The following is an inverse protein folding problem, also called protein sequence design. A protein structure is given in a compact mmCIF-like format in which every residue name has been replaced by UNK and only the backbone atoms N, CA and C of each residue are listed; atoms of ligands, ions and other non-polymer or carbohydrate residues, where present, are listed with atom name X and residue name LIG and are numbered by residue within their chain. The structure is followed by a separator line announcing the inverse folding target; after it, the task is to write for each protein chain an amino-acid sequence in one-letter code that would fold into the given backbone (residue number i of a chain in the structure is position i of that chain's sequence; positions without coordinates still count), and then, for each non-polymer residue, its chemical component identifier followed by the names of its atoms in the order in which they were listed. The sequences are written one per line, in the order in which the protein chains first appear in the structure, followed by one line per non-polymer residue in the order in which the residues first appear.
data_IF_609831565541
#
_entry.id   IF_609831565541
#
_cell.length_a   1.000
_cell.length_b   1.000
_cell.length_c   1.000
_cell.angle_alpha   90.00
_cell.angle_beta   90.00
_cell.angle_gamma   90.00
#
_symmetry.space_group_name_H-M   'P 1'
#
loop_
_entity.id
_entity.type
_entity.pdbx_description
1 polymer ?
#
# COMPACT_ATOMS: atom_id res chain seq x y z
N UNK A 1 -3.35 -12.55 12.92
CA UNK A 1 -4.37 -12.67 11.37
C UNK A 1 -5.55 -12.30 11.76
N UNK A 2 -6.40 -12.11 12.87
CA UNK A 2 -8.09 -11.23 13.23
C UNK A 2 -7.52 -10.00 13.03
N UNK A 3 -6.40 -9.57 13.18
CA UNK A 3 -6.21 -8.00 12.97
C UNK A 3 -5.52 -7.40 11.54
N UNK A 4 -5.04 -7.94 10.70
CA UNK A 4 -4.79 -8.11 9.92
C UNK A 4 -6.03 -8.46 8.79
N UNK A 5 -6.93 -9.23 9.52
CA UNK A 5 -7.86 -8.96 8.78
C UNK A 5 -9.00 -7.98 8.66
N UNK A 6 -9.71 -7.18 10.38
CA UNK A 6 -9.86 -5.95 10.26
C UNK A 6 -9.17 -5.02 10.14
N UNK A 7 -7.60 -4.51 9.68
CA UNK A 7 -6.97 -3.72 9.37
C UNK A 7 -7.40 -3.58 7.73
N UNK A 8 -7.57 -4.91 7.00
CA UNK A 8 -8.25 -5.30 5.85
C UNK A 8 -9.33 -4.65 5.22
N UNK A 9 -10.47 -4.64 6.39
CA UNK A 9 -11.52 -3.84 6.44
C UNK A 9 -11.63 -2.26 6.23
N UNK A 10 -10.84 -1.67 7.50
CA UNK A 10 -10.42 -0.57 7.22
C UNK A 10 -9.61 -0.02 5.97
N UNK A 11 -8.93 -0.79 5.38
CA UNK A 11 -8.44 -0.03 4.17
C UNK A 11 -9.29 -0.05 3.34
N UNK A 12 -10.12 -0.79 3.21
CA UNK A 12 -11.15 -0.45 1.78
C UNK A 12 -12.43 0.61 2.06
N UNK A 13 -12.10 1.07 3.26
CA UNK A 13 -13.14 2.36 3.78
C UNK A 13 -11.74 3.56 3.39
N UNK A 14 -10.59 3.43 3.80
CA UNK A 14 -9.51 4.65 3.26
C UNK A 14 -9.29 4.64 1.63
N UNK A 15 -9.04 3.51 1.10
CA UNK A 15 -9.02 3.34 0.22
C UNK A 15 -10.24 4.35 -1.17
N UNK A 16 -11.72 3.61 -0.66
CA UNK A 16 -12.66 4.44 -0.61
C UNK A 16 -13.08 5.80 -0.68
N UNK A 17 -12.57 6.38 0.29
CA UNK A 17 -12.00 7.67 0.36
C UNK A 17 -11.66 8.40 -0.85
N UNK A 18 -10.08 7.88 -0.53
CA UNK A 18 -9.34 8.46 -1.27
C UNK A 18 -9.60 8.76 -2.85
N UNK A 19 -10.30 7.38 -3.24
CA UNK A 19 -10.77 7.28 -4.65
C UNK A 19 -12.20 8.36 -4.92
N UNK A 20 -13.03 8.20 -4.13
CA UNK A 20 -13.81 9.56 -3.70
C UNK A 20 -13.45 10.62 -4.29
N UNK A 21 -12.61 11.31 -3.69
CA UNK A 21 -11.75 12.72 -3.72
C UNK A 21 -11.14 12.17 -5.57
N UNK A 22 -10.78 10.94 -6.08
CA UNK A 22 -10.06 11.38 -7.32
C UNK A 22 -11.23 11.19 -8.58
N UNK A 23 -12.64 10.22 -8.18
CA UNK A 23 -13.94 10.60 -8.95
C UNK A 23 -14.35 12.04 -9.19
N UNK A 24 -14.30 12.81 -7.62
CA UNK A 24 -14.93 14.50 -7.72
C UNK A 24 -13.79 14.84 -8.93
N UNK A 25 -13.14 15.17 -9.00
CA UNK A 25 -11.58 15.58 -10.09
C UNK A 25 -12.29 15.05 -11.63
N UNK A 26 -12.08 13.84 -11.38
CA UNK A 26 -12.68 13.31 -13.00
C UNK A 26 -14.30 13.23 -13.67
N UNK A 27 -14.72 13.65 -11.97
CA UNK A 27 -16.43 13.96 -12.58
C UNK A 27 -17.13 15.25 -12.79
N UNK A 28 -15.79 16.29 -13.06
CA UNK A 28 -16.36 17.96 -13.40
C UNK A 28 -16.44 18.08 -14.48
N UNK A 29 -17.00 18.78 -15.02
CA UNK A 29 -17.11 19.53 -15.99
C UNK A 29 -15.27 19.72 -16.40
N UNK A 30 -14.91 21.23 -15.72
CA UNK A 30 -13.66 21.29 -16.39
C UNK A 30 -12.63 20.39 -15.21
N UNK A 31 -11.84 19.30 -16.00
CA UNK A 31 -11.03 18.18 -15.40
C UNK A 31 -9.94 18.90 -14.96
N UNK A 32 -9.55 20.02 -16.01
CA UNK A 32 -8.15 20.50 -15.90
C UNK A 32 -7.84 21.24 -14.66
N UNK A 33 -8.95 22.23 -14.81
CA UNK A 33 -8.84 22.98 -13.20
C UNK A 33 -8.91 22.05 -11.93
N UNK A 34 -9.63 20.88 -11.73
CA UNK A 34 -10.00 20.26 -10.87
C UNK A 34 -9.02 19.75 -10.40
N UNK A 35 -7.95 19.18 -11.89
CA UNK A 35 -6.82 18.52 -11.56
C UNK A 35 -5.47 19.21 -11.36
N UNK A 36 -5.19 20.38 -11.90
CA UNK A 36 -4.52 21.61 -11.16
C UNK A 36 -4.82 22.03 -9.85
N UNK A 37 -5.94 22.00 -9.03
CA UNK A 37 -6.00 21.95 -7.66
C UNK A 37 -5.93 21.19 -6.57
N UNK A 38 -6.37 20.04 -7.43
CA UNK A 38 -5.99 18.64 -6.12
C UNK A 38 -4.88 17.57 -6.37
N UNK A 39 -4.45 18.10 -7.71
CA UNK A 39 -3.23 16.61 -8.07
C UNK A 39 -2.11 16.83 -6.85
N UNK A 40 -1.59 18.35 -6.99
CA UNK A 40 -0.73 18.62 -6.09
C UNK A 40 -1.13 19.00 -4.61
N UNK A 41 -2.21 18.88 -4.21
CA UNK A 41 -2.62 18.24 -2.49
C UNK A 41 -2.39 16.31 -2.68
N UNK A 42 -2.48 16.06 -3.43
CA UNK A 42 -2.37 14.43 -3.26
C UNK A 42 -0.86 14.02 -3.71
N UNK A 43 -0.10 14.94 -4.07
CA UNK A 43 1.60 14.71 -3.96
C UNK A 43 1.68 15.35 -2.36
N UNK A 44 1.74 16.04 -2.17
CA UNK A 44 1.69 17.06 -0.99
C UNK A 44 1.74 15.92 -0.27
N UNK A 45 0.05 15.20 0.15
CA UNK A 45 -0.02 14.38 1.27
C UNK A 45 1.22 12.77 0.88
N UNK A 46 1.23 12.74 0.22
CA UNK A 46 1.93 11.59 -0.78
C UNK A 46 3.77 11.75 -0.08
N UNK A 47 3.93 13.11 0.00
CA UNK A 47 5.59 13.35 0.20
C UNK A 47 5.47 13.70 1.92
N UNK A 48 4.65 13.48 2.22
CA UNK A 48 4.23 13.89 4.03
C UNK A 48 4.44 12.62 4.51
N UNK A 49 3.56 11.25 3.89
CA UNK A 49 3.54 10.19 4.38
C UNK A 49 5.09 9.40 4.00
N UNK A 50 5.64 9.92 2.71
CA UNK A 50 7.31 8.99 2.63
C UNK A 50 7.78 10.02 3.68
N UNK A 51 7.90 11.02 4.05
CA UNK A 51 9.27 11.83 5.29
C UNK A 51 8.59 11.14 6.21
N UNK A 52 7.22 11.13 7.09
CA UNK A 52 7.09 10.29 8.11
C UNK A 52 7.51 9.10 8.41
N UNK A 53 7.39 8.23 6.84
CA UNK A 53 8.23 6.67 7.11
C UNK A 53 9.87 6.80 7.10
N UNK A 54 9.83 7.23 6.65
CA UNK A 54 11.21 7.37 6.65
C UNK A 54 12.45 7.89 7.75
N UNK A 55 11.83 9.44 8.34
CA UNK A 55 11.76 9.55 9.77
C UNK A 55 11.18 8.51 10.97
N UNK A 56 10.44 7.60 10.81
CA UNK A 56 9.68 6.59 12.07
C UNK A 56 11.04 5.22 11.82
N UNK A 57 11.44 5.16 10.23
CA UNK A 57 11.59 3.73 10.31
C UNK A 57 12.96 3.20 9.40
N UNK A 58 13.46 4.67 8.57
CA UNK A 58 14.36 4.53 7.29
C UNK A 58 15.50 4.70 8.02
N UNK A 59 15.44 6.15 8.93
CA UNK A 59 16.64 6.70 9.06
C UNK A 59 16.80 6.14 10.67
N UNK A 60 16.14 5.42 11.99
CA UNK A 60 15.97 5.38 13.18
C UNK A 60 17.49 4.70 13.53
N UNK A 61 18.25 3.70 12.86
CA UNK A 61 19.43 3.00 12.86
C UNK A 61 20.47 4.22 12.89
N UNK A 62 20.15 5.54 12.14
CA UNK A 62 21.13 6.39 12.39
C UNK A 62 20.95 7.60 12.99
N UNK A 63 19.43 8.40 13.47
CA UNK A 63 19.37 9.39 14.04
C UNK A 63 18.09 9.24 14.72
N UNK A 64 17.31 9.01 15.94
CA UNK A 64 16.39 8.56 16.36
C UNK A 64 15.36 9.98 16.53
N UNK A 65 14.74 10.43 16.07
CA UNK A 65 13.60 11.43 15.72
C UNK A 65 12.38 11.40 16.96
N UNK A 66 12.58 12.38 17.90
CA UNK A 66 11.55 13.00 18.36
C UNK A 66 10.34 12.97 17.65
N UNK A 67 9.23 12.79 18.55
CA UNK A 67 7.94 13.04 17.56
C UNK A 67 7.38 13.94 17.47
N UNK A 68 7.65 15.45 17.65
CA UNK A 68 7.98 16.75 17.49
C UNK A 68 8.82 17.06 16.18
N UNK A 69 10.13 16.28 16.17
CA UNK A 69 11.09 16.66 14.96
C UNK A 69 10.34 15.62 13.60
N UNK A 70 9.66 14.41 13.92
CA UNK A 70 8.93 14.43 12.46
C UNK A 70 8.05 14.62 12.68
N UNK A 71 7.08 15.50 12.92
CA UNK A 71 5.67 16.18 13.14
C UNK A 71 6.05 17.35 11.81
N UNK A 72 7.20 18.15 12.18
CA UNK A 72 8.20 19.13 11.75
C UNK A 72 8.62 19.26 10.32
N UNK A 73 9.25 17.96 10.31
CA UNK A 73 10.06 17.55 8.68
C UNK A 73 9.10 17.03 8.06
N UNK A 74 7.71 16.35 8.57
CA UNK A 74 6.99 16.02 7.58
C UNK A 74 6.02 17.25 7.51
N UNK A 75 5.51 18.43 7.79
CA UNK A 75 4.85 19.26 7.58
C UNK A 75 5.52 20.13 6.27
N UNK A 76 6.61 20.36 6.38
CA UNK A 76 8.20 21.49 6.25
C UNK A 76 7.87 20.43 4.44
N UNK A 77 8.59 18.79 4.65
CA UNK A 77 8.57 18.35 3.34
C UNK A 77 6.99 18.62 2.20
N UNK A 78 6.07 18.38 2.85
CA UNK A 78 4.42 18.39 2.90
C UNK A 78 4.55 20.01 2.10
N UNK A 79 4.78 20.64 2.84
CA UNK A 79 4.49 22.48 1.87
C UNK A 79 5.43 22.49 0.85
N UNK A 80 6.95 22.00 1.12
CA UNK A 80 7.87 21.96 -0.04
C UNK A 80 7.39 21.60 -1.46
N UNK A 81 6.91 20.14 -1.32
CA UNK A 81 6.07 19.19 -1.93
C UNK A 81 4.97 19.93 -3.12
N UNK A 82 4.51 20.35 -1.91
CA UNK A 82 2.90 21.62 -2.34
C UNK A 82 3.26 22.31 -3.55
N UNK A 83 4.63 23.38 -3.08
CA UNK A 83 4.80 24.70 -3.73
C UNK A 83 5.38 24.29 -5.02
N UNK A 84 6.33 23.02 -4.86
CA UNK A 84 7.10 22.46 -6.49
C UNK A 84 6.16 22.14 -7.04
N UNK A 85 5.34 21.29 -6.72
CA UNK A 85 4.16 20.80 -7.59
C UNK A 85 2.80 21.35 -8.28
N UNK A 86 2.87 22.63 -7.42
CA UNK A 86 1.76 23.43 -8.17
C UNK A 86 2.18 24.05 -9.63
N UNK A 87 3.18 24.41 -9.71
CA UNK A 87 3.60 25.24 -10.71
C UNK A 87 3.94 24.45 -12.14
N UNK A 88 4.23 23.07 -11.75
CA UNK A 88 4.54 22.04 -12.74
C UNK A 88 3.39 21.54 -13.22
N UNK A 89 2.47 20.94 -12.71
CA UNK A 89 0.69 20.45 -12.67
C UNK A 89 0.12 21.21 -13.65
N UNK A 90 0.52 22.59 -12.72
CA UNK A 90 -0.08 23.86 -13.74
C UNK A 90 0.30 24.10 -15.60
N UNK A 91 1.42 24.34 -15.49
CA UNK A 91 1.88 23.80 -16.77
C UNK A 91 1.71 22.81 -17.45
N UNK A 92 1.67 21.60 -16.92
CA UNK A 92 1.35 20.27 -18.02
C UNK A 92 -0.12 20.18 -18.04
N UNK A 93 -0.90 20.63 -17.28
CA UNK A 93 -2.17 20.88 -17.15
C UNK A 93 -2.84 21.73 -18.94
N UNK A 94 -1.82 23.01 -19.24
CA UNK A 94 -2.52 23.71 -20.27
C UNK A 94 -2.01 22.58 -21.75
N UNK A 95 -1.42 21.44 -21.50
CA UNK A 95 -1.27 21.23 -22.59
C UNK A 95 -2.36 19.84 -23.14
N UNK A 96 -2.94 19.78 -21.72
CA UNK A 96 -3.56 18.38 -21.78
C UNK A 96 -4.93 18.58 -22.35
N UNK A 97 -6.19 17.77 -22.91
CA UNK A 97 -7.10 18.17 -23.43
C UNK A 97 -7.99 17.44 -22.12
N UNK A 98 -9.68 18.17 -22.26
CA UNK A 98 -10.48 17.83 -21.24
C UNK A 98 -11.16 16.82 -21.36
N UNK A 99 -10.01 15.26 -21.45
CA UNK A 99 -10.22 13.92 -21.67
C UNK A 99 -9.78 13.14 -20.14
N UNK A 100 -10.50 12.23 -19.79
CA UNK A 100 -10.37 11.37 -18.37
C UNK A 100 -8.78 10.50 -18.87
N UNK A 101 -8.22 9.86 -19.99
CA UNK A 101 -7.62 9.65 -20.19
C UNK A 101 -5.97 10.85 -19.98
N UNK A 102 -5.86 11.71 -20.06
CA UNK A 102 -4.88 12.52 -20.35
C UNK A 102 -4.75 13.24 -19.31
N UNK A 103 -6.35 13.26 -18.40
CA UNK A 103 -5.48 13.60 -16.69
C UNK A 103 -4.96 11.90 -15.53
N UNK A 104 -5.11 11.26 -16.17
CA UNK A 104 -4.61 9.98 -15.48
C UNK A 104 -2.70 10.29 -16.05
N UNK A 105 -2.21 11.02 -16.93
CA UNK A 105 -1.29 11.01 -17.14
C UNK A 105 -0.57 11.54 -16.35
N UNK A 106 -1.40 12.65 -15.25
CA UNK A 106 -0.92 13.64 -14.48
C UNK A 106 -0.31 13.10 -12.98
N UNK A 107 -1.31 11.48 -12.88
CA UNK A 107 -0.77 10.34 -11.82
C UNK A 107 0.28 9.72 -11.87
N UNK A 108 0.91 9.29 -13.00
CA UNK A 108 2.05 8.81 -13.29
C UNK A 108 3.31 8.79 -12.36
N UNK A 109 3.54 10.38 -12.14
CA UNK A 109 4.87 10.91 -10.83
C UNK A 109 4.42 10.13 -9.87
N UNK A 110 3.23 10.75 -9.24
CA UNK A 110 2.62 10.66 -7.73
C UNK A 110 2.53 9.08 -7.57
N UNK A 111 2.12 8.38 -8.86
CA UNK A 111 2.19 6.71 -8.46
C UNK A 111 3.54 6.31 -7.99
N UNK A 112 4.70 6.45 -9.45
CA UNK A 112 5.60 6.10 -8.89
C UNK A 112 6.36 6.06 -7.69
N UNK A 113 6.16 7.54 -7.43
CA UNK A 113 6.46 7.92 -5.74
C UNK A 113 5.52 6.79 -4.57
N UNK A 114 4.47 6.82 -4.72
CA UNK A 114 3.61 5.98 -4.23
C UNK A 114 4.01 4.75 -4.02
N UNK A 115 4.34 3.96 -5.06
CA UNK A 115 4.99 2.79 -5.58
C UNK A 115 6.05 2.53 -4.70
N UNK A 116 6.96 3.44 -5.08
CA UNK A 116 8.36 3.45 -3.99
C UNK A 116 8.26 3.25 -2.61
N UNK A 117 7.07 4.23 -1.99
CA UNK A 117 6.93 4.38 -0.17
C UNK A 117 6.16 3.06 -0.14
N UNK A 118 5.59 2.05 -0.92
CA UNK A 118 4.70 0.62 -0.47
C UNK A 118 6.02 0.02 -0.07
N UNK A 119 7.01 -0.12 -1.29
CA UNK A 119 7.91 -1.04 -1.41
C UNK A 119 8.93 -0.90 0.09
N UNK A 120 9.18 0.54 0.32
CA UNK A 120 10.16 0.67 1.56
C UNK A 120 8.84 0.23 2.41
N UNK A 121 7.61 -0.04 2.76
CA UNK A 121 7.00 0.11 3.76
C UNK A 121 6.93 -1.68 3.87
N UNK A 122 6.30 -2.35 2.73
CA UNK A 122 6.32 -3.72 2.49
C UNK A 122 8.16 -4.15 2.96
N UNK A 123 8.98 -3.65 2.68
CA UNK A 123 10.47 -4.43 2.62
C UNK A 123 10.38 -3.90 4.04
N UNK A 124 10.56 -3.55 5.07
CA UNK A 124 10.69 -2.93 6.22
C UNK A 124 9.86 -3.87 7.03
N UNK A 125 8.33 -3.81 6.52
CA UNK A 125 7.59 -4.86 7.18
C UNK A 125 7.92 -6.59 7.26
N UNK A 126 7.89 -7.00 5.72
CA UNK A 126 7.34 -8.37 5.83
C UNK A 126 9.25 -8.76 5.68
N UNK A 127 10.55 -8.27 5.99
CA UNK A 127 11.88 -9.16 6.16
C UNK A 127 11.69 -9.01 7.57
N UNK A 128 11.06 -8.04 8.45
CA UNK A 128 10.97 -8.49 10.14
C UNK A 128 10.13 -9.30 10.77
N UNK A 129 9.14 -9.54 9.50
CA UNK A 129 8.08 -10.60 10.48
C UNK A 129 9.06 -11.83 9.69
N UNK A 130 9.77 -11.84 8.87
CA UNK A 130 10.16 -13.29 7.86
C UNK A 130 11.20 -13.70 9.02
N UNK A 131 12.27 -12.87 9.50
CA UNK A 131 13.48 -12.99 10.03
C UNK A 131 13.62 -12.68 11.80
N UNK A 132 12.31 -12.59 12.29
CA UNK A 132 11.90 -12.67 13.61
C UNK A 132 12.15 -13.40 14.54
N UNK A 133 11.28 -14.46 14.03
CA UNK A 133 11.89 -16.10 14.34
C UNK A 133 13.26 -16.87 14.38
N UNK A 134 13.75 -16.67 13.42
CA UNK A 134 14.93 -16.84 13.67
C UNK A 134 16.23 -15.98 14.59
N UNK A 135 15.58 -14.29 14.41
CA UNK A 135 16.62 -13.76 15.40
C UNK A 135 16.48 -14.17 16.69
N UNK A 136 14.78 -14.62 17.09
CA UNK A 136 14.92 -14.90 18.84
C UNK A 136 15.32 -16.13 18.88
N UNK A 137 15.75 -17.36 17.87
CA UNK A 137 16.65 -18.23 18.04
C UNK A 137 18.07 -18.17 18.06
N UNK A 138 18.32 -17.36 17.52
CA UNK A 138 20.11 -16.89 17.66
C UNK A 138 20.51 -16.02 18.75
N UNK A 139 19.33 -15.45 18.90
CA UNK A 139 19.30 -14.81 21.07
C UNK A 139 19.25 -15.73 21.60
N UNK A 140 18.66 -17.38 21.25
CA UNK A 140 18.77 -18.22 22.79
C UNK A 140 20.21 -18.62 22.50
N UNK A 141 20.98 -18.25 22.14
CA UNK A 141 22.75 -18.90 21.54
C UNK A 141 23.63 -18.07 22.15
N UNK A 142 23.22 -16.78 22.46
CA UNK A 142 23.97 -15.96 23.16
C UNK A 142 24.15 -16.11 24.87
N UNK A 143 25.02 -16.13 25.32
CA UNK A 143 24.55 -16.07 27.03
C UNK A 143 24.49 -15.22 27.91
N UNK A 144 24.92 -13.98 27.17
CA UNK A 144 24.99 -12.74 27.81
C UNK A 144 24.18 -11.78 28.05
N UNK A 145 22.49 -12.38 27.71
CA UNK A 145 21.32 -11.59 27.94
C UNK A 145 20.07 -12.59 28.58
N UNK A 146 19.80 -12.80 29.73
CA UNK A 146 18.32 -13.65 29.67
C UNK A 146 17.56 -13.07 28.85
N UNK A 147 16.42 -13.89 29.18
CA UNK A 147 15.17 -13.78 27.48
C UNK A 147 14.75 -12.87 27.64
N UNK A 148 15.21 -11.26 26.61
CA UNK A 148 14.90 -10.36 26.96
C UNK A 148 13.67 -10.05 26.25
N UNK A 149 12.73 -9.32 26.62
CA UNK A 149 11.83 -8.55 26.18
C UNK A 149 11.31 -8.31 24.59
N UNK A 150 12.57 -7.97 24.03
CA UNK A 150 13.34 -6.81 22.45
C UNK A 150 14.18 -7.78 22.55
N UNK A 151 14.47 -8.49 21.33
CA UNK A 151 15.43 -9.25 21.25
C UNK A 151 15.65 -8.46 19.47
N UNK A 152 17.07 -8.11 20.00
CA UNK A 152 17.70 -7.32 18.39
C UNK A 152 18.10 -8.19 17.65
N UNK A 153 17.62 -7.57 16.37
CA UNK A 153 17.55 -8.40 14.84
C UNK A 153 18.90 -8.56 14.52
N UNK A 154 20.34 -9.05 14.23
CA UNK A 154 21.74 -9.00 13.73
C UNK A 154 21.20 -8.47 12.41
N UNK A 155 22.34 -7.96 11.84
CA UNK A 155 22.58 -7.33 10.50
C UNK A 155 22.54 -8.64 9.27
N UNK A 156 23.09 -9.25 9.86
CA UNK A 156 23.59 -10.83 8.68
C UNK A 156 22.04 -11.26 8.85
N UNK A 157 21.30 -11.63 9.58
CA UNK A 157 19.74 -12.40 9.69
C UNK A 157 18.77 -11.40 8.68
N UNK A 158 19.25 -10.34 8.89
CA UNK A 158 18.11 -9.30 7.98
C UNK A 158 18.94 -9.36 6.55
N UNK A 159 20.02 -9.22 6.46
CA UNK A 159 20.67 -9.47 5.61
C UNK A 159 19.88 -10.84 4.37
N UNK A 160 20.11 -11.90 5.02
CA UNK A 160 19.69 -13.03 4.82
C UNK A 160 18.43 -12.96 4.19
N UNK A 161 17.07 -12.22 4.90
CA UNK A 161 15.92 -12.15 4.42
C UNK A 161 15.95 -11.08 3.77
N UNK A 162 16.39 -10.10 3.36
CA UNK A 162 15.99 -9.03 2.31
C UNK A 162 16.22 -9.39 0.93
N UNK A 163 17.76 -10.44 0.78
CA UNK A 163 18.15 -11.33 -0.36
C UNK A 163 17.26 -12.24 -0.78
N UNK A 164 16.24 -13.23 0.61
CA UNK A 164 15.43 -13.99 0.17
C UNK A 164 14.43 -12.91 -0.84
N UNK A 165 13.68 -12.28 0.09
CA UNK A 165 12.70 -11.62 -0.83
C UNK A 165 12.94 -10.85 -1.95
N UNK A 166 14.03 -10.14 -2.48
CA UNK A 166 14.71 -9.89 -3.63
C UNK A 166 14.86 -10.85 -4.42
N UNK A 167 14.79 -12.19 -4.50
CA UNK A 167 15.07 -12.83 -5.19
C UNK A 167 13.71 -13.87 -5.50
N UNK A 168 12.79 -14.13 -4.80
CA UNK A 168 11.10 -14.26 -4.88
C UNK A 168 10.98 -13.02 -6.15
N UNK A 169 11.29 -11.92 -5.43
CA UNK A 169 10.58 -10.62 -6.34
C UNK A 169 10.96 -11.24 -7.47
N UNK A 170 12.40 -11.24 -7.78
CA UNK A 170 12.81 -11.34 -9.21
C UNK A 170 12.40 -12.78 -10.03
N UNK A 171 12.22 -13.78 -9.44
CA UNK A 171 11.62 -14.96 -10.05
C UNK A 171 10.47 -14.83 -10.01
N UNK A 172 9.12 -14.03 -9.38
CA UNK A 172 7.79 -13.95 -9.69
C UNK A 172 7.41 -13.04 -10.09
N UNK A 173 7.78 -11.52 -9.61
CA UNK A 173 7.24 -10.40 -9.49
C UNK A 173 6.53 -9.90 -10.68
N UNK A 174 7.08 -10.06 -11.92
CA UNK A 174 6.32 -9.82 -13.30
C UNK A 174 4.94 -10.76 -13.35
N UNK A 175 5.54 -12.31 -12.94
CA UNK A 175 3.69 -12.55 -13.06
C UNK A 175 2.54 -12.09 -12.33
N UNK A 176 2.87 -12.05 -10.82
CA UNK A 176 2.61 -11.55 -10.02
C UNK A 176 1.57 -10.01 -10.31
N UNK A 177 2.86 -9.11 -10.43
CA UNK A 177 2.41 -7.66 -11.13
C UNK A 177 1.13 -8.25 -12.41
N UNK A 178 1.08 -8.74 -12.87
CA UNK A 178 -0.08 -9.02 -14.10
C UNK A 178 -1.19 -9.67 -14.05
N UNK A 179 -1.10 -10.32 -12.87
CA UNK A 179 -2.20 -11.09 -12.24
C UNK A 179 -3.11 -10.26 -11.53
N UNK A 180 -1.75 -9.04 -10.87
CA UNK A 180 -2.74 -8.20 -9.93
C UNK A 180 -3.80 -7.34 -10.44
N UNK A 181 -2.90 -6.13 -11.32
CA UNK A 181 -3.41 -5.74 -11.72
C UNK A 181 -4.08 -5.73 -13.25
N UNK A 182 -4.40 -7.13 -13.71
CA UNK A 182 -4.77 -7.08 -14.84
C UNK A 182 -6.14 -7.80 -14.65
N UNK A 183 -6.05 -9.16 -13.89
CA UNK A 183 -6.41 -9.98 -13.56
C UNK A 183 -7.78 -10.06 -12.66
N UNK A 184 -7.39 -9.21 -11.43
CA UNK A 184 -8.47 -9.24 -10.12
C UNK A 184 -9.78 -7.52 -10.42
N UNK A 185 -8.49 -6.79 -11.48
CA UNK A 185 -9.74 -5.91 -11.59
C UNK A 185 -8.69 -4.69 -12.58
N UNK A 186 -9.05 -3.73 -13.59
CA UNK A 186 -8.35 -3.23 -14.42
C UNK A 186 -8.19 -1.92 -13.35
N UNK A 187 -6.49 -1.87 -13.22
CA UNK A 187 -5.99 -0.28 -12.67
C UNK A 187 -5.86 0.20 -13.36
N UNK A 188 -5.99 1.78 -13.29
CA UNK A 188 -5.45 2.84 -13.85
C UNK A 188 -4.52 3.83 -13.06
N UNK A 189 -3.58 4.47 -13.54
CA UNK A 189 -2.83 5.23 -12.98
C UNK A 189 -3.81 5.68 -11.31
N UNK A 190 -4.61 6.84 -11.63
CA UNK A 190 -5.47 7.36 -10.36
C UNK A 190 -5.94 5.67 -9.80
N UNK A 191 -5.96 4.81 -10.06
CA UNK A 191 -6.78 3.79 -9.09
C UNK A 191 -5.44 3.40 -7.92
N UNK A 192 -4.32 2.70 -8.94
CA UNK A 192 -3.08 2.37 -8.54
C UNK A 192 -2.43 2.95 -7.43
N UNK A 193 -2.49 4.91 -7.97
CA UNK A 193 -1.99 5.57 -6.95
C UNK A 193 -2.81 5.43 -5.63
N UNK A 194 -4.04 5.25 -5.34
CA UNK A 194 -4.97 5.10 -4.29
C UNK A 194 -4.43 3.66 -3.43
N UNK A 195 -4.43 2.76 -3.98
CA UNK A 195 -4.01 1.51 -3.83
C UNK A 195 -2.41 1.29 -3.10
N UNK A 196 -1.51 2.53 -3.97
CA UNK A 196 -0.18 2.07 -3.35
C UNK A 196 -0.05 3.00 -2.17
N UNK A 197 -0.87 4.67 -2.21
CA UNK A 197 -0.89 5.24 -0.93
C UNK A 197 -1.55 5.03 0.31
N UNK A 198 -2.48 4.38 0.18
CA UNK A 198 -3.34 4.05 1.42
C UNK A 198 -3.02 2.55 2.52
N UNK A 199 -2.25 2.03 1.15
CA UNK A 199 -2.04 0.69 1.45
C UNK A 199 -0.27 0.91 2.49
N UNK A 200 0.27 1.94 1.75
CA UNK A 200 1.69 2.55 2.54
C UNK A 200 1.46 3.01 3.55
N UNK A 201 0.21 3.89 4.28
CA UNK A 201 -0.11 4.90 5.01
C UNK A 201 -0.39 3.74 6.01
N UNK A 202 -1.52 2.27 5.87
CA UNK A 202 -1.72 1.78 6.54
C UNK A 202 -0.67 0.54 7.13
N UNK A 203 0.68 0.22 6.67
CA UNK A 203 1.58 -0.77 6.66
C UNK A 203 2.14 0.34 7.41
N UNK A 204 2.72 1.40 7.37
CA UNK A 204 2.92 2.46 8.53
C UNK A 204 2.23 2.53 9.81
N UNK A 205 0.98 3.06 9.75
CA UNK A 205 0.53 2.66 10.72
C UNK A 205 0.79 1.13 12.23
N UNK A 206 -0.08 0.17 10.97
CA UNK A 206 0.26 -1.11 11.35
C UNK A 206 2.12 -1.13 12.43
N UNK A 207 2.99 -0.64 11.59
CA UNK A 207 4.05 -1.14 12.31
C UNK A 207 4.48 -0.07 13.18
N UNK A 208 3.86 1.10 13.85
CA UNK A 208 4.29 2.18 14.62
C UNK A 208 3.89 1.38 15.61
N UNK A 209 2.74 0.98 15.45
CA UNK A 209 1.59 0.29 16.93
C UNK A 209 2.65 -0.95 17.31
N UNK A 210 3.42 -1.37 16.42
CA UNK A 210 3.96 -2.52 16.92
C UNK A 210 3.36 -4.14 16.19
N UNK A 211 2.10 -3.91 15.62
CA UNK A 211 1.16 -5.15 14.86
C UNK A 211 1.59 -5.71 13.96
N UNK A 212 1.82 -7.43 13.74
CA UNK A 212 2.45 -7.92 12.80
C UNK A 212 1.24 -7.87 11.57
N UNK A 213 1.41 -7.08 10.56
CA UNK A 213 0.47 -7.34 9.72
C UNK A 213 1.06 -7.76 8.36
N UNK A 214 0.54 -8.16 7.28
CA UNK A 214 0.35 -8.76 5.87
C UNK A 214 0.60 -7.28 5.03
N UNK A 215 1.57 -6.91 4.61
CA UNK A 215 1.31 -6.17 3.54
C UNK A 215 0.89 -6.56 2.25
N UNK A 216 1.26 -7.83 1.60
CA UNK A 216 0.26 -8.14 1.09
C UNK A 216 -1.32 -8.40 0.36
N UNK A 217 -1.79 -8.48 2.21
CA UNK A 217 -3.24 -8.76 2.39
C UNK A 217 -4.18 -7.26 2.18
N UNK A 218 -2.76 -6.24 2.73
CA UNK A 218 -3.18 -5.15 2.66
C UNK A 218 -3.42 -4.37 1.50
N UNK A 219 -2.38 -4.64 0.18
CA UNK A 219 -2.59 -4.26 -0.87
C UNK A 219 -3.75 -4.87 -1.95
N UNK A 220 -3.71 -6.19 -1.51
CA UNK A 220 -4.63 -6.82 -2.44
C UNK A 220 -6.30 -6.17 -1.80
N UNK A 221 -6.40 -6.48 -0.26
CA UNK A 221 -7.84 -5.77 0.21
C UNK A 221 -7.76 -4.07 -0.55
N UNK A 222 -7.41 -3.23 -1.07
CA UNK A 222 -7.63 -2.01 -1.29
C UNK A 222 -7.75 -2.20 -2.81
N UNK A 223 -7.24 -3.12 -3.48
CA UNK A 223 -7.64 -3.34 -4.99
C UNK A 223 -8.68 -4.24 -4.73
N UNK A 224 -9.50 -4.80 -4.11
CA UNK A 224 -11.07 -5.36 -4.07
C UNK A 224 -11.76 -3.90 -3.40
N UNK A 225 -11.66 -3.08 -2.84
CA UNK A 225 -12.46 -2.24 -2.12
C UNK A 225 -12.24 -1.00 -3.60
N UNK A 226 -11.41 -0.83 -3.37
CA UNK A 226 -11.64 0.05 -5.26
C UNK A 226 -12.42 -0.54 -6.39
N UNK A 227 -11.99 -1.86 -6.89
CA UNK A 227 -12.87 -2.49 -7.23
C UNK A 227 -14.57 -2.77 -7.37
N UNK A 228 -14.98 -2.90 -5.84
CA UNK A 228 -16.09 -2.94 -5.66
C UNK A 228 -16.72 -1.61 -5.30
N UNK A 229 -16.12 -0.36 -4.96
CA UNK A 229 -16.52 1.06 -4.97
C UNK A 229 -17.45 1.28 -6.15
N UNK A 230 -16.12 0.82 -7.73
CA UNK A 230 -16.39 1.10 -8.83
C UNK A 230 -17.72 0.22 -9.33
N UNK A 231 -17.51 -1.30 -8.99
CA UNK A 231 -18.54 -1.81 -9.32
C UNK A 231 -20.11 -1.41 -9.09
N UNK A 232 -20.12 -1.23 -7.85
CA UNK A 232 -21.69 -0.32 -6.77
C UNK A 232 -22.15 1.07 -7.91
N UNK A 233 -21.00 1.99 -8.23
CA UNK A 233 -21.51 3.26 -8.54
C UNK A 233 -21.51 2.83 -10.05
N UNK A 234 -21.05 1.98 -10.84
CA UNK A 234 -21.77 1.92 -12.47
C UNK A 234 -22.56 0.92 -11.97
N UNK A 235 -23.12 0.21 -11.54
CA UNK A 235 -24.57 -0.06 -11.22
C UNK A 235 -25.45 0.97 -10.60
N UNK A 236 -25.04 2.14 -9.97
CA UNK A 236 -26.36 2.45 -9.33
C UNK A 236 -26.84 3.93 -10.50
N UNK A 237 -24.94 4.40 -10.93
CA UNK A 237 -25.53 5.03 -12.39
C UNK A 237 -26.65 4.74 -13.55
N UNK A 238 -26.56 2.75 -13.77
CA UNK A 238 -27.01 1.89 -14.73
C UNK A 238 -28.54 2.05 -14.13
N UNK A 239 -28.91 2.19 -12.88
CA UNK A 239 -30.23 1.54 -12.00
C UNK A 239 -31.28 3.29 -12.25
N UNK A 240 -30.23 4.22 -12.63
CA UNK A 240 -31.00 5.96 -12.44
C UNK A 240 -31.19 6.28 -14.34
N UNK A 241 -30.52 5.41 -14.97
CA UNK A 241 -30.49 5.68 -16.57
C UNK A 241 -31.57 4.74 -16.84
N UNK A 242 -33.02 5.23 -17.34
CA UNK A 242 -34.15 4.90 -17.93
C UNK A 242 -33.72 3.24 -18.68
N UNK A 243 -32.77 3.20 -19.25
CA UNK A 243 -32.68 1.99 -19.91
C UNK A 243 -31.72 0.80 -18.69
N UNK A 244 -32.62 -0.24 -18.91
CA UNK A 244 -32.53 -1.26 -17.72
C UNK A 244 -31.89 -2.19 -18.50
N UNK A 245 -30.22 -2.20 -18.15
CA UNK A 245 -29.32 -3.15 -18.24
C UNK A 245 -28.70 -3.52 -17.75
N UNK A 246 -28.15 -4.54 -17.84
CA UNK A 246 -27.47 -5.74 -17.03
C UNK A 246 -26.49 -5.17 -15.92
N UNK A 247 -27.15 -5.91 -14.45
CA UNK A 247 -25.54 -4.99 -13.66
C UNK A 247 -24.33 -6.04 -13.82
N UNK A 248 -23.70 -5.17 -14.27
CA UNK A 248 -21.79 -5.58 -14.72
C UNK A 248 -20.98 -5.88 -13.46
N UNK A 249 -20.50 -6.88 -13.49
CA UNK A 249 -19.32 -7.41 -12.77
C UNK A 249 -17.84 -7.34 -12.89
N UNK A 250 -17.58 -6.06 -12.20
CA UNK A 250 -16.18 -5.41 -12.86
C UNK A 250 -14.43 -6.00 -12.16
N UNK A 251 -15.21 -7.08 -10.56
CA UNK A 251 -14.24 -7.48 -9.96
C UNK A 251 -14.91 -9.01 -10.40
N UNK A 252 -13.49 -9.95 -10.43
CA UNK A 252 -13.66 -11.00 -10.84
C UNK A 252 -13.61 -11.99 -9.38
N UNK A 253 -14.93 -12.66 -8.92
CA UNK A 253 -14.81 -12.63 -7.79
C UNK A 253 -14.22 -14.64 -7.03
N UNK A 254 -13.94 -15.03 -8.37
CA UNK A 254 -13.43 -16.13 -8.14
C UNK A 254 -11.63 -16.48 -7.75
N UNK A 255 -11.06 -14.99 -8.05
CA UNK A 255 -9.72 -14.61 -7.36
C UNK A 255 -10.14 -14.25 -6.19
N UNK A 256 -11.24 -13.41 -6.16
CA UNK A 256 -10.96 -13.60 -4.38
C UNK A 256 -11.45 -14.63 -3.14
N UNK A 257 -11.99 -15.91 -3.89
CA UNK A 257 -12.59 -16.57 -3.13
C UNK A 257 -11.48 -17.77 -2.96
N UNK A 258 -10.42 -18.27 -4.29
CA UNK A 258 -9.01 -18.52 -4.47
C UNK A 258 -8.31 -17.40 -3.20
N UNK A 259 -8.02 -16.65 -3.06
CA UNK A 259 -7.31 -15.58 -2.31
C UNK A 259 -7.37 -16.11 -0.49
N UNK A 260 -9.19 -15.91 -0.44
CA UNK A 260 -10.06 -16.00 0.97
C UNK A 260 -9.42 -17.71 1.15
N UNK A 261 -9.58 -18.66 0.24
CA UNK A 261 -9.15 -19.96 0.61
C UNK A 261 -7.61 -20.16 0.78
N UNK A 262 -7.12 -19.54 -0.04
CA UNK A 262 -5.50 -19.44 0.32
C UNK A 262 -5.33 -19.24 1.66
N UNK A 263 -6.08 -18.02 2.14
CA UNK A 263 -5.04 -17.41 3.43
C UNK A 263 -6.06 -18.27 4.42
N UNK A 264 -7.01 -19.29 4.62
CA UNK A 264 -7.66 -20.43 5.68
C UNK A 264 -6.55 -21.07 5.13
N UNK A 265 -5.89 -21.81 4.38
CA UNK A 265 -5.40 -22.69 4.38
C UNK A 265 -4.06 -22.65 4.43
N UNK A 266 -3.64 -21.69 4.25
CA UNK A 266 -1.61 -21.88 4.64
C UNK A 266 -1.46 -21.41 6.25
N UNK A 267 -1.97 -20.65 6.83
CA UNK A 267 -2.19 -20.88 8.25
C UNK A 267 -2.27 -22.31 9.13
N UNK A 268 -3.02 -23.36 8.53
CA UNK A 268 -3.08 -24.24 9.70
C UNK A 268 -2.22 -25.15 8.89
N UNK A 269 -2.19 -25.25 7.54
CA UNK A 269 -0.78 -25.64 7.20
C UNK A 269 0.65 -25.49 7.32
N UNK A 270 1.19 -23.86 7.70
CA UNK A 270 2.32 -23.76 8.05
C UNK A 270 2.40 -24.34 9.97
N UNK A 271 1.35 -24.36 10.61
CA UNK A 271 1.21 -24.65 11.70
C UNK A 271 2.02 -26.02 12.12
N UNK A 272 1.28 -26.50 10.90
CA UNK A 272 1.25 -28.16 11.17
C UNK A 272 2.74 -28.53 10.72
N UNK A 273 3.35 -27.97 10.05
CA UNK A 273 4.79 -27.68 9.51
C UNK A 273 5.80 -27.65 10.53
N UNK A 274 5.55 -26.35 10.99
CA UNK A 274 5.95 -25.71 12.21
C UNK A 274 5.99 -27.02 13.19
N UNK A 275 4.46 -27.63 13.87
CA UNK A 275 4.99 -28.68 15.16
C UNK A 275 4.63 -29.80 14.63
N UNK A 276 5.27 -30.39 13.47
CA UNK A 276 5.95 -31.56 13.05
C UNK A 276 6.95 -31.29 13.87
N UNK A 277 8.26 -30.55 12.50
CA UNK A 277 9.30 -30.40 12.99
C UNK A 277 9.75 -29.78 14.31
N UNK A 278 9.19 -29.30 14.99
CA UNK A 278 9.68 -29.09 16.65
C UNK A 278 9.65 -30.38 17.53
N UNK A 279 8.45 -31.48 17.01
CA UNK A 279 7.61 -32.06 17.55
C UNK A 279 9.24 -33.92 17.33
N UNK A 280 10.01 -33.86 16.41
CA UNK A 280 10.80 -34.44 16.00
C UNK A 280 12.65 -33.75 16.82
#
# INVERSE_FOLDING_TARGET
EIASCLVGSEMCIRDRLLYLIIIKILNVKDKREAASKWVPILISLMAGAFTAYMAIKGLKKIYKFSSNEVYIYTVIFMGLAYFLSKPYIKNKVKYLENKKEDIYKLFHLPLLFGVALLCFAHGANDVANAVGPLAAIVSTFTPSEGIAAKVSIPLWVMVIGAIGIALGLLLFGPKLINTVGQKITRLNAPRAYCVALSSAITVLIATTLGLPVSSTHIAIGAIFGIGFLREFRENQERNTSSTSRAKRKLVRRNFAYSIGAAWIITVPASATIAGTIYSV
#
